data_IF_076980413794
#
_entry.id   IF_076980413794
#
_cell.length_a   1.000
_cell.length_b   1.000
_cell.length_c   1.000
_cell.angle_alpha   90.00
_cell.angle_beta   90.00
_cell.angle_gamma   90.00
#
_symmetry.space_group_name_H-M   'P 1'
#
loop_
_entity.id
_entity.type
_entity.pdbx_description
1 polymer ?
#
# COMPACT_ATOMS: atom_id res chain seq x y z
N UNK A 1 55.35 -52.44 -5.18
CA UNK A 1 54.56 -52.43 -3.98
C UNK A 1 53.99 -51.06 -3.96
N UNK A 2 52.32 -50.64 -4.65
CA UNK A 2 51.52 -49.47 -3.79
C UNK A 2 52.52 -48.13 -4.56
N UNK A 3 52.12 -47.35 -5.37
CA UNK A 3 51.95 -46.13 -5.80
C UNK A 3 50.64 -45.90 -6.48
N UNK A 4 49.61 -45.83 -6.37
CA UNK A 4 48.86 -44.81 -6.69
C UNK A 4 48.35 -43.30 -6.53
N UNK A 5 48.54 -43.21 -7.78
CA UNK A 5 48.69 -41.30 -8.30
C UNK A 5 47.32 -40.67 -8.04
N UNK A 6 46.81 -39.40 -7.22
CA UNK A 6 46.12 -38.96 -7.58
C UNK A 6 44.95 -38.83 -8.92
N UNK A 7 43.72 -38.45 -8.20
CA UNK A 7 42.20 -37.72 -9.08
C UNK A 7 41.43 -37.36 -8.17
N UNK A 8 42.24 -35.85 -7.69
CA UNK A 8 41.21 -34.89 -7.06
C UNK A 8 39.66 -34.81 -8.31
N UNK A 9 38.56 -35.05 -7.80
CA UNK A 9 37.39 -34.90 -8.88
C UNK A 9 36.56 -33.47 -7.91
N UNK A 10 36.84 -32.35 -8.47
CA UNK A 10 36.62 -31.22 -8.03
C UNK A 10 35.42 -31.24 -8.59
N UNK A 11 34.18 -31.08 -8.14
CA UNK A 11 32.89 -31.11 -8.80
C UNK A 11 32.31 -29.75 -8.14
N UNK A 12 32.59 -29.11 -9.65
CA UNK A 12 31.88 -27.21 -9.18
C UNK A 12 30.39 -27.50 -9.76
N UNK A 13 29.56 -28.15 -8.47
CA UNK A 13 27.82 -27.36 -9.05
C UNK A 13 27.80 -25.77 -9.00
N UNK A 14 27.31 -25.43 -9.86
CA UNK A 14 27.31 -23.91 -10.21
C UNK A 14 25.82 -23.73 -9.88
N UNK A 15 25.36 -23.43 -8.65
CA UNK A 15 24.17 -23.09 -7.75
C UNK A 15 24.13 -21.92 -9.04
N UNK A 16 23.00 -21.69 -10.17
CA UNK A 16 21.91 -20.64 -10.76
C UNK A 16 21.03 -20.37 -9.85
N UNK A 17 21.10 -19.31 -8.77
CA UNK A 17 19.67 -19.16 -8.34
C UNK A 17 18.72 -18.01 -9.35
N UNK A 18 17.99 -18.81 -10.06
CA UNK A 18 16.71 -17.79 -10.64
C UNK A 18 16.27 -17.56 -9.31
N UNK A 19 16.23 -16.00 -9.47
CA UNK A 19 15.23 -14.82 -8.74
C UNK A 19 14.32 -15.08 -8.99
N UNK A 20 13.23 -16.17 -8.79
CA UNK A 20 11.62 -15.32 -9.16
C UNK A 20 10.54 -14.34 -8.34
N UNK A 21 11.19 -13.39 -9.33
CA UNK A 21 10.33 -12.23 -8.88
C UNK A 21 8.30 -13.05 -8.81
N UNK A 22 8.22 -12.55 -7.14
CA UNK A 22 6.97 -13.24 -7.10
C UNK A 22 6.07 -11.88 -7.15
N UNK A 23 5.28 -11.58 -8.19
CA UNK A 23 4.31 -10.37 -8.81
C UNK A 23 3.19 -10.94 -8.15
N UNK A 24 2.68 -10.01 -6.53
CA UNK A 24 1.70 -10.62 -5.84
C UNK A 24 0.80 -10.40 -7.20
N UNK A 25 -0.14 -11.34 -7.32
CA UNK A 25 -1.85 -11.28 -7.58
C UNK A 25 -2.45 -10.26 -7.14
N UNK A 26 -3.37 -9.68 -7.03
CA UNK A 26 -4.37 -9.10 -6.67
C UNK A 26 -5.75 -10.09 -6.50
N UNK A 27 -5.79 -9.91 -5.02
CA UNK A 27 -7.53 -10.41 -5.14
C UNK A 27 -8.75 -10.30 -5.85
N UNK A 28 -9.69 -10.94 -6.61
CA UNK A 28 -10.79 -10.46 -6.59
C UNK A 28 -11.64 -8.59 -5.74
N UNK A 29 -12.09 -8.31 -6.57
CA UNK A 29 -12.87 -6.87 -6.56
C UNK A 29 -14.38 -7.76 -6.51
N UNK A 30 -14.75 -7.92 -5.48
CA UNK A 30 -16.09 -7.60 -5.34
C UNK A 30 -16.79 -6.69 -4.54
N UNK A 31 -18.20 -6.04 -5.15
CA UNK A 31 -18.55 -4.97 -4.23
C UNK A 31 -19.01 -4.01 -5.34
N UNK A 32 -19.96 -2.70 -5.11
CA UNK A 32 -20.34 -1.59 -5.69
C UNK A 32 -19.35 0.07 -5.48
N UNK A 33 -18.27 0.46 -6.15
CA UNK A 33 -17.86 1.15 -5.93
C UNK A 33 -18.86 2.79 -5.79
N UNK A 34 -19.72 2.73 -6.58
CA UNK A 34 -20.00 4.11 -6.41
C UNK A 34 -20.69 4.13 -4.88
N UNK A 35 -21.57 3.22 -4.24
CA UNK A 35 -22.02 3.22 -3.06
C UNK A 35 -20.60 2.94 -2.24
N UNK A 36 -19.42 2.39 -2.38
CA UNK A 36 -17.91 2.54 -2.21
C UNK A 36 -17.95 3.69 -1.46
N UNK A 37 -18.03 4.95 -2.79
CA UNK A 37 -17.45 6.19 -2.46
C UNK A 37 -18.11 7.21 -1.91
N UNK A 38 -19.16 6.87 -1.27
CA UNK A 38 -20.19 7.61 -0.84
C UNK A 38 -19.57 7.35 0.63
N UNK A 39 -19.65 6.07 1.24
CA UNK A 39 -18.90 5.42 2.37
C UNK A 39 -17.63 5.74 2.80
N UNK A 40 -16.69 5.64 2.12
CA UNK A 40 -15.29 6.85 2.07
C UNK A 40 -15.42 7.72 2.22
N UNK A 41 -16.45 8.29 1.99
CA UNK A 41 -16.75 9.90 2.11
C UNK A 41 -17.29 10.21 3.86
N UNK A 42 -18.38 9.59 3.76
CA UNK A 42 -19.07 9.19 5.20
C UNK A 42 -18.72 9.34 6.87
N UNK A 43 -17.81 8.06 6.07
CA UNK A 43 -16.58 7.55 7.43
C UNK A 43 -15.26 8.16 7.09
N UNK A 44 -15.06 9.20 6.87
CA UNK A 44 -13.82 9.77 6.70
C UNK A 44 -12.86 9.58 6.36
N UNK A 45 -13.10 8.43 5.42
CA UNK A 45 -11.49 7.96 5.10
C UNK A 45 -10.16 8.71 4.31
N UNK A 46 -11.42 9.73 3.80
CA UNK A 46 -10.17 11.08 2.58
C UNK A 46 -10.07 11.90 3.67
N UNK A 47 -10.19 11.95 4.99
CA UNK A 47 -9.51 13.25 6.11
C UNK A 47 -8.00 12.94 6.12
N UNK A 48 -7.67 11.58 6.03
CA UNK A 48 -5.99 11.23 6.04
C UNK A 48 -5.73 10.31 4.31
N UNK A 49 -6.79 9.78 4.10
CA UNK A 49 -6.06 9.35 2.19
C UNK A 49 -6.35 10.09 1.23
N UNK A 50 -6.76 10.94 1.85
CA UNK A 50 -7.26 12.13 0.07
C UNK A 50 -8.52 11.52 -0.27
N UNK A 51 -8.63 12.55 -1.19
CA UNK A 51 -9.98 12.09 -2.61
C UNK A 51 -9.39 11.51 -3.75
N UNK A 52 -8.66 11.39 -3.57
CA UNK A 52 -8.14 10.45 -4.96
C UNK A 52 -7.10 8.91 -4.19
N UNK A 53 -7.15 9.10 -3.49
CA UNK A 53 -6.56 8.10 -2.82
C UNK A 53 -4.78 8.59 -2.16
N UNK A 54 -4.92 9.62 -2.69
CA UNK A 54 -3.08 10.43 -1.88
C UNK A 54 -3.29 11.34 -0.98
N UNK A 55 -2.87 11.03 -0.06
CA UNK A 55 -3.31 11.79 1.07
C UNK A 55 -1.66 11.93 1.97
N UNK A 56 -1.99 11.93 3.57
CA UNK A 56 -1.10 11.56 4.73
C UNK A 56 -0.28 10.23 4.75
N UNK A 57 -1.69 9.48 4.14
CA UNK A 57 -1.29 8.19 4.05
C UNK A 57 -1.57 7.75 2.42
N UNK A 58 -1.10 7.49 2.00
CA UNK A 58 -1.44 7.05 0.49
C UNK A 58 -2.17 5.53 0.32
N UNK A 59 -3.64 5.48 -0.36
CA UNK A 59 -4.07 4.02 -0.61
C UNK A 59 -3.57 3.44 -2.25
N UNK A 60 -3.39 4.67 -3.32
CA UNK A 60 -3.07 4.92 -4.43
C UNK A 60 -1.29 4.48 -4.57
N UNK A 61 -0.83 3.39 -5.45
CA UNK A 61 0.10 3.26 -5.69
C UNK A 61 1.12 2.97 -4.76
N UNK A 62 0.76 2.19 -3.49
CA UNK A 62 1.71 2.02 -2.18
C UNK A 62 2.04 0.73 -1.91
N UNK A 63 1.51 -0.33 -2.68
CA UNK A 63 1.65 -1.99 -2.58
C UNK A 63 1.72 -2.27 -1.27
N UNK A 64 0.81 -1.26 -0.67
CA UNK A 64 0.19 -1.94 0.59
C UNK A 64 -0.43 -3.68 0.88
N UNK A 65 0.05 -4.17 2.03
CA UNK A 65 -0.02 -5.71 2.15
C UNK A 65 -1.53 -5.82 2.55
N UNK A 66 -2.11 -4.54 3.40
CA UNK A 66 -3.51 -4.59 3.78
C UNK A 66 -4.60 -4.34 2.71
N UNK A 67 -3.86 -3.75 1.44
CA UNK A 67 -4.73 -3.90 0.12
C UNK A 67 -5.08 -5.08 -0.94
N UNK A 68 -3.74 -6.07 0.01
CA UNK A 68 -4.00 -7.14 -1.56
C UNK A 68 -5.31 -8.01 -1.95
N UNK A 69 -6.26 -8.22 -1.07
CA UNK A 69 -7.57 -8.61 -1.35
C UNK A 69 -8.14 -8.24 0.04
N UNK A 70 -9.89 -8.04 -0.22
CA UNK A 70 -10.60 -7.96 0.32
C UNK A 70 -10.64 -8.48 1.85
N UNK A 71 -10.71 -9.66 2.32
CA UNK A 71 -10.31 -10.29 3.11
C UNK A 71 -9.36 -9.49 3.94
N UNK A 72 -8.37 -9.38 3.88
CA UNK A 72 -7.03 -8.58 4.57
C UNK A 72 -7.62 -7.45 4.95
N UNK A 73 -8.00 -6.54 4.11
CA UNK A 73 -8.19 -5.54 3.96
C UNK A 73 -9.17 -5.36 4.96
N UNK A 74 -10.59 -6.05 5.17
CA UNK A 74 -11.69 -6.10 6.21
C UNK A 74 -10.87 -6.67 7.52
N UNK A 75 -10.02 -7.52 7.47
CA UNK A 75 -9.90 -7.73 8.99
C UNK A 75 -8.53 -6.76 9.25
N UNK A 76 -7.87 -6.00 8.64
CA UNK A 76 -7.21 -5.13 9.09
C UNK A 76 -8.23 -3.69 9.32
N UNK A 77 -9.21 -3.52 8.34
CA UNK A 77 -10.21 -2.51 9.60
C UNK A 77 -10.46 -3.10 10.68
N UNK A 78 -10.96 -4.26 10.86
CA UNK A 78 -11.79 -4.89 12.35
C UNK A 78 -10.36 -5.29 13.44
N UNK A 79 -9.35 -5.60 13.15
CA UNK A 79 -8.32 -5.73 14.14
C UNK A 79 -7.79 -4.54 14.71
N UNK A 80 -8.14 -3.39 14.26
CA UNK A 80 -7.78 -2.04 15.32
C UNK A 80 -8.58 -2.06 16.15
N UNK A 81 -9.78 -2.74 16.80
CA UNK A 81 -10.55 -2.79 17.51
C UNK A 81 -10.17 -3.39 18.68
N UNK A 82 -9.52 -4.53 18.85
CA UNK A 82 -9.42 -5.28 19.86
C UNK A 82 -7.39 -5.86 20.66
N UNK A 83 -6.70 -5.03 19.83
CA UNK A 83 -5.47 -5.12 20.48
C UNK A 83 -4.50 -4.26 20.40
N UNK A 84 -5.32 -2.69 20.46
CA UNK A 84 -4.45 -1.29 20.97
C UNK A 84 -5.14 -0.97 21.63
N UNK A 85 -4.57 -0.27 23.29
CA UNK A 85 -4.66 0.94 23.89
C UNK A 85 -5.04 1.98 22.52
N UNK A 86 -6.09 3.14 22.72
CA UNK A 86 -5.54 4.26 21.92
C UNK A 86 -4.00 4.92 22.41
N UNK A 87 -3.73 4.22 21.66
CA UNK A 87 -1.67 5.38 21.36
C UNK A 87 -1.70 6.43 20.87
N UNK A 88 -1.17 6.88 20.96
CA UNK A 88 -0.69 8.55 20.56
C UNK A 88 -0.49 8.42 18.97
N UNK A 89 -0.15 7.18 18.84
CA UNK A 89 0.31 6.18 17.56
C UNK A 89 -0.21 5.92 16.63
N UNK A 90 -1.94 5.44 16.88
CA UNK A 90 -2.81 4.73 15.98
C UNK A 90 -3.91 6.21 15.45
N UNK A 91 -3.56 6.37 14.70
CA UNK A 91 -3.74 7.79 13.38
C UNK A 91 -5.31 7.39 12.92
N UNK A 92 -5.16 5.75 12.19
CA UNK A 92 -6.72 5.55 11.85
C UNK A 92 -7.25 4.65 12.89
N UNK A 93 -8.99 5.30 12.50
CA UNK A 93 -10.06 4.97 13.25
C UNK A 93 -9.69 3.43 13.04
N UNK A 94 -10.62 2.41 13.82
CA UNK A 94 -11.39 1.27 13.86
C UNK A 94 -12.58 0.99 13.32
N UNK A 95 -12.79 0.01 12.92
CA UNK A 95 -14.28 0.27 12.12
C UNK A 95 -14.65 -1.61 12.30
N UNK A 96 -15.23 -1.44 13.39
CA UNK A 96 -15.99 -2.92 13.88
C UNK A 96 -17.38 -2.85 13.18
N UNK A 97 -18.12 -4.19 13.17
CA UNK A 97 -18.70 -4.67 12.21
C UNK A 97 -19.77 -4.22 11.97
N UNK A 98 -20.46 -4.08 13.26
CA UNK A 98 -21.79 -3.09 13.54
C UNK A 98 -21.75 -0.87 13.35
N UNK A 99 -20.85 -0.84 13.19
CA UNK A 99 -20.39 0.74 12.32
C UNK A 99 -20.11 0.64 11.18
N UNK A 100 -19.47 -0.34 10.54
CA UNK A 100 -19.29 -0.58 9.33
C UNK A 100 -19.27 -2.17 8.84
N UNK A 101 -20.74 -2.61 8.42
CA UNK A 101 -20.96 -3.48 7.80
C UNK A 101 -20.09 -4.50 7.03
N UNK A 102 -19.58 -5.80 6.76
CA UNK A 102 -18.94 -6.68 6.17
C UNK A 102 -19.44 -6.35 4.32
N UNK A 103 -20.40 -6.33 3.99
CA UNK A 103 -20.86 -5.42 2.85
C UNK A 103 -20.99 -4.27 2.23
N UNK A 104 -20.60 -3.40 3.41
CA UNK A 104 -19.83 -1.74 3.60
C UNK A 104 -18.80 -2.16 2.62
N UNK A 105 -17.67 -3.00 3.56
CA UNK A 105 -16.18 -3.19 3.82
C UNK A 105 -16.23 -3.44 1.63
N UNK A 106 -16.84 -3.96 1.39
CA UNK A 106 -16.62 -4.57 0.10
C UNK A 106 -16.88 -3.51 -0.86
N UNK A 107 -17.56 -2.88 -0.71
CA UNK A 107 -18.21 -1.74 -1.23
C UNK A 107 -16.81 -0.39 -1.53
N UNK A 108 -16.70 -0.42 -0.10
CA UNK A 108 -15.11 0.87 0.00
C UNK A 108 -13.84 0.16 -0.92
N UNK A 109 -13.83 -1.41 -0.62
CA UNK A 109 -13.06 -2.15 -1.47
C UNK A 109 -12.85 -1.76 -2.79
N UNK A 110 -13.68 -2.37 -3.18
CA UNK A 110 -14.14 -1.62 -4.61
C UNK A 110 -14.01 0.12 -5.10
N UNK A 111 -14.33 0.68 -4.11
CA UNK A 111 -14.10 2.40 -4.58
C UNK A 111 -12.69 2.17 -3.92
N UNK A 112 -11.20 2.42 -3.27
CA UNK A 112 -10.52 2.28 -3.32
C UNK A 112 -9.54 1.31 -4.54
N UNK A 113 -10.10 0.26 -4.87
CA UNK A 113 -9.68 -0.35 -6.61
C UNK A 113 -10.06 0.40 -7.69
N UNK A 114 -11.16 0.95 -7.80
CA UNK A 114 -11.69 1.55 -8.82
C UNK A 114 -10.65 3.57 -8.48
N UNK A 115 -9.61 3.73 -8.13
CA UNK A 115 -9.05 5.09 -7.91
C UNK A 115 -8.05 4.87 -8.77
N UNK A 116 -7.61 6.61 -10.24
CA UNK A 116 -6.91 6.50 -11.21
C UNK A 116 -5.50 6.65 -10.23
N UNK A 117 -4.70 6.06 -10.57
CA UNK A 117 -2.62 6.28 -10.16
C UNK A 117 -2.37 7.13 -11.36
N UNK A 118 -3.17 8.25 -11.30
CA UNK A 118 -2.78 9.34 -11.48
C UNK A 118 -2.41 10.76 -11.32
N UNK A 119 -1.16 10.50 -10.08
CA UNK A 119 -0.42 11.66 -9.41
C UNK A 119 0.39 12.30 -11.01
N UNK A 120 -0.03 13.91 -10.51
CA UNK A 120 0.83 14.43 -11.73
C UNK A 120 2.70 14.35 -11.22
N UNK A 121 3.01 14.28 -12.02
CA UNK A 121 4.88 14.63 -11.80
C UNK A 121 4.92 16.04 -11.61
N UNK A 122 5.97 15.89 -10.86
CA UNK A 122 6.40 17.83 -10.62
C UNK A 122 6.05 18.41 -11.76
N UNK A 123 7.24 17.44 -12.21
CA UNK A 123 7.44 18.95 -13.63
C UNK A 123 6.53 19.14 -14.64
N UNK A 124 5.21 18.48 -14.14
CA UNK A 124 3.73 18.77 -15.28
C UNK A 124 3.16 19.93 -14.25
N UNK A 125 3.36 20.55 -13.30
CA UNK A 125 3.18 21.26 -12.53
C UNK A 125 3.51 22.66 -12.39
N UNK A 126 3.66 23.41 -13.53
CA UNK A 126 4.56 24.67 -13.27
C UNK A 126 4.74 25.62 -11.92
N UNK A 127 3.23 26.00 -11.47
CA UNK A 127 3.24 26.44 -10.15
C UNK A 127 3.76 25.72 -9.58
N UNK A 128 3.72 24.39 -9.16
CA UNK A 128 4.51 23.51 -7.96
C UNK A 128 6.32 23.84 -7.76
N UNK A 129 6.10 23.68 -8.99
CA UNK A 129 8.07 23.26 -9.76
C UNK A 129 8.39 25.16 -8.99
N UNK A 130 7.69 25.95 -9.59
CA UNK A 130 8.10 27.69 -9.30
C UNK A 130 8.11 27.62 -7.75
N UNK A 131 7.37 26.79 -6.81
CA UNK A 131 7.68 27.35 -5.21
C UNK A 131 8.54 26.43 -4.90
N UNK A 132 9.00 25.48 -5.33
CA UNK A 132 9.62 24.69 -5.14
C UNK A 132 11.33 25.25 -5.21
N UNK A 133 11.45 25.47 -6.37
CA UNK A 133 12.51 26.40 -7.20
C UNK A 133 13.05 27.62 -5.81
N UNK A 134 11.76 28.11 -5.66
CA UNK A 134 11.81 29.58 -4.86
C UNK A 134 12.05 29.16 -3.42
N UNK A 135 11.62 27.97 -2.65
CA UNK A 135 11.89 27.88 -1.44
C UNK A 135 13.72 26.94 -1.62
N UNK A 136 13.88 26.28 -2.56
CA UNK A 136 15.36 26.01 -2.35
C UNK A 136 16.39 27.12 -2.95
N UNK A 137 16.10 28.45 -3.45
CA UNK A 137 16.74 29.20 -3.01
C UNK A 137 17.06 30.07 -1.57
N UNK A 138 15.91 29.78 -1.37
CA UNK A 138 16.39 30.75 0.63
C UNK A 138 17.38 29.68 0.83
N UNK A 139 18.69 30.52 1.01
CA UNK A 139 19.75 30.02 1.56
C UNK A 139 19.46 30.66 3.28
N UNK A 140 18.80 29.41 3.91
CA UNK A 140 18.53 29.60 5.78
C UNK A 140 20.58 30.20 5.71
N UNK A 141 20.08 31.74 5.69
CA UNK A 141 21.25 31.89 6.63
C UNK A 141 21.02 31.70 8.08
N UNK A 142 22.14 30.92 9.26
CA UNK A 142 22.11 30.54 10.22
C UNK A 142 22.78 31.81 10.88
#
# INVERSE_FOLDING_TARGET
MRRVLIGTITFLLGSIATSMAYSQELGPVNGNAEAGAQLYYDHGCHGCHGYSGYGRQDLNNTGSPWLMNVEVFRAFLRARANEAPILPSTSMPNYPQNSLSDEMVNDIYAYIRSLPDNRPETEDIPTLLNILEAAGQREFKK
#
